data_IF_385484124839
#
_entry.id   IF_385484124839
#
_cell.length_a   1.000
_cell.length_b   1.000
_cell.length_c   1.000
_cell.angle_alpha   90.00
_cell.angle_beta   90.00
_cell.angle_gamma   90.00
#
_symmetry.space_group_name_H-M   'P 1'
#
loop_
_entity.id
_entity.type
_entity.pdbx_description
1 polymer ?
#
# COMPACT_ATOMS: atom_id res chain seq x y z
N UNK A 1 -7.27 8.18 -22.87
CA UNK A 1 -6.03 7.62 -22.25
C UNK A 1 -6.15 7.05 -20.29
N UNK A 2 -5.75 6.36 -19.77
CA UNK A 2 -6.07 6.10 -18.27
C UNK A 2 -5.43 6.58 -17.69
N UNK A 3 -6.25 6.57 -16.34
CA UNK A 3 -5.26 7.37 -15.45
C UNK A 3 -4.26 5.93 -14.95
N UNK A 4 -3.12 6.20 -14.21
CA UNK A 4 -2.25 5.40 -14.28
C UNK A 4 -1.76 5.84 -12.45
N UNK A 5 -2.52 4.61 -11.33
CA UNK A 5 -2.60 4.22 -10.33
C UNK A 5 -1.53 3.44 -9.76
N UNK A 6 -0.77 3.38 -9.08
CA UNK A 6 0.47 2.39 -8.15
C UNK A 6 -0.15 2.20 -7.24
N UNK A 7 0.21 0.68 -6.68
CA UNK A 7 -0.39 0.22 -5.65
C UNK A 7 0.65 -0.01 -4.75
N UNK A 8 1.08 0.42 -3.52
CA UNK A 8 2.34 -0.03 -2.51
C UNK A 8 2.34 -0.74 -1.48
N UNK A 9 2.13 -1.97 -1.12
CA UNK A 9 1.66 -2.94 -0.05
C UNK A 9 2.86 -2.95 0.07
N UNK A 10 3.61 -2.19 1.51
CA UNK A 10 4.44 -3.23 2.79
C UNK A 10 4.14 -4.31 3.23
N UNK A 11 5.20 -4.75 4.22
CA UNK A 11 5.23 -5.68 5.25
C UNK A 11 4.20 -6.29 5.33
N UNK A 12 4.18 -7.76 5.32
CA UNK A 12 2.85 -8.70 5.93
C UNK A 12 1.77 -8.47 5.21
N UNK A 13 1.50 -7.69 3.74
CA UNK A 13 0.24 -7.59 3.27
C UNK A 13 -0.16 -8.38 2.57
N UNK A 14 1.39 -9.65 1.98
CA UNK A 14 1.29 -10.72 1.30
C UNK A 14 0.47 -11.98 1.78
N UNK A 15 0.33 -11.84 3.43
CA UNK A 15 -0.21 -12.61 4.21
C UNK A 15 -1.74 -12.39 4.32
N UNK A 16 -1.60 -11.27 4.27
CA UNK A 16 -3.54 -11.50 3.85
C UNK A 16 -4.42 -12.39 3.37
N UNK A 17 -5.47 -12.55 4.18
CA UNK A 17 -5.97 -13.81 4.07
C UNK A 17 -5.76 -14.99 4.18
N UNK A 18 -4.64 -14.89 4.86
CA UNK A 18 -3.68 -16.48 4.78
C UNK A 18 -3.30 -16.60 6.63
N UNK A 19 -3.34 -15.47 7.63
CA UNK A 19 -3.05 -14.98 8.92
C UNK A 19 -4.32 -14.96 9.37
N UNK A 20 -4.90 -15.83 10.35
CA UNK A 20 -5.59 -15.34 11.22
C UNK A 20 -7.14 -14.59 10.58
N UNK A 21 -7.79 -15.53 9.39
CA UNK A 21 -8.68 -14.92 8.91
C UNK A 21 -9.79 -14.41 9.50
N UNK A 22 -9.90 -15.03 10.92
CA UNK A 22 -11.26 -14.51 11.73
C UNK A 22 -10.97 -12.98 12.06
N UNK A 23 -9.84 -12.46 11.91
CA UNK A 23 -9.20 -10.89 12.21
C UNK A 23 -9.66 -10.21 10.96
N UNK A 24 -8.82 -10.91 9.75
CA UNK A 24 -8.31 -9.90 9.21
C UNK A 24 -9.13 -10.25 8.09
N UNK A 25 -9.58 -10.92 7.77
CA UNK A 25 -10.95 -12.18 6.31
C UNK A 25 -10.29 -12.40 6.10
N UNK A 26 -10.86 -13.24 4.57
CA UNK A 26 -9.90 -14.61 4.60
C UNK A 26 -9.87 -13.99 2.94
N UNK A 27 -10.38 -13.02 2.64
CA UNK A 27 -9.58 -12.65 1.33
C UNK A 27 -7.93 -12.20 1.13
N UNK A 28 -7.49 -12.52 -0.36
CA UNK A 28 -6.08 -12.16 -0.05
C UNK A 28 -5.94 -10.62 -1.04
N UNK A 29 -5.02 -9.70 -0.68
CA UNK A 29 -5.03 -8.42 -1.72
C UNK A 29 -5.38 -8.56 -2.85
N UNK A 30 -4.91 -9.83 -3.41
CA UNK A 30 -5.21 -10.27 -5.06
C UNK A 30 -6.25 -9.99 -5.57
N UNK A 31 -7.03 -10.51 -4.30
CA UNK A 31 -8.68 -10.37 -4.87
C UNK A 31 -9.20 -9.50 -4.72
N UNK A 32 -8.84 -8.79 -3.83
CA UNK A 32 -9.24 -7.25 -3.47
C UNK A 32 -8.99 -5.90 -4.89
N UNK A 33 -7.82 -6.59 -5.07
CA UNK A 33 -7.21 -5.46 -6.40
C UNK A 33 -8.24 -6.32 -7.85
N UNK A 34 -8.50 -7.31 -7.86
CA UNK A 34 -9.03 -7.64 -8.76
C UNK A 34 -10.90 -7.14 -9.08
N UNK A 35 -11.30 -6.78 -7.58
CA UNK A 35 -12.79 -6.23 -7.30
C UNK A 35 -12.56 -4.81 -7.89
N UNK A 36 -10.97 -4.16 -7.68
CA UNK A 36 -10.72 -2.56 -7.79
C UNK A 36 -10.81 -2.35 -9.61
N UNK A 37 -10.20 -3.53 -9.88
CA UNK A 37 -10.06 -2.74 -11.06
C UNK A 37 -11.77 -3.34 -12.23
N UNK A 38 -12.14 -4.07 -11.47
CA UNK A 38 -13.44 -4.38 -12.28
C UNK A 38 -14.43 -2.86 -11.87
N UNK A 39 -14.16 -2.47 -10.56
CA UNK A 39 -15.17 -1.68 -10.14
C UNK A 39 -14.36 0.27 -10.31
N UNK A 40 -13.51 0.00 -10.91
CA UNK A 40 -12.85 1.49 -11.65
C UNK A 40 -11.90 0.29 -13.05
N UNK A 41 -13.02 0.84 -14.43
CA UNK A 41 -12.16 0.12 -15.56
C UNK A 41 -11.54 1.25 -16.29
N UNK A 42 -11.75 2.68 -16.15
CA UNK A 42 -11.03 3.56 -16.37
C UNK A 42 -9.55 3.69 -15.77
N UNK A 43 -9.23 2.72 -14.77
CA UNK A 43 -8.05 3.34 -14.18
C UNK A 43 -6.89 1.68 -14.73
N UNK A 44 -5.82 2.38 -14.72
CA UNK A 44 -5.02 1.26 -15.02
C UNK A 44 -4.59 1.51 -13.91
N UNK A 45 -4.42 0.09 -12.92
CA UNK A 45 -3.57 -0.27 -11.25
C UNK A 45 -2.39 -1.21 -11.85
N UNK A 46 -1.48 -0.63 -11.03
CA UNK A 46 0.09 -1.71 -10.71
C UNK A 46 0.17 -1.75 -9.45
N UNK A 47 0.58 -3.14 -9.24
CA UNK A 47 0.25 -3.81 -7.76
C UNK A 47 2.27 -4.20 -7.61
N UNK A 48 2.77 -3.84 -6.92
CA UNK A 48 4.00 -4.42 -5.90
C UNK A 48 3.49 -3.87 -4.73
N UNK A 49 4.35 -5.09 -3.68
CA UNK A 49 4.62 -5.80 -2.49
C UNK A 49 5.47 -6.03 -1.74
N UNK A 50 6.31 -5.27 -0.97
CA UNK A 50 7.22 -5.82 -0.59
C UNK A 50 7.67 -5.79 1.13
N UNK A 51 8.14 -6.99 1.62
CA UNK A 51 8.58 -6.59 2.75
C UNK A 51 10.07 -5.71 3.19
N UNK A 52 10.69 -5.46 1.75
CA UNK A 52 11.67 -4.50 2.17
C UNK A 52 11.31 -3.14 1.86
N UNK A 53 12.11 -2.26 3.11
CA UNK A 53 12.17 -0.91 3.05
C UNK A 53 12.45 -0.43 1.65
N UNK A 54 13.98 -0.46 1.48
CA UNK A 54 14.31 -0.11 0.18
C UNK A 54 13.82 -0.42 -1.13
N UNK A 55 12.97 -1.40 -1.26
CA UNK A 55 12.06 -1.91 -2.18
C UNK A 55 10.80 -1.31 -2.33
N UNK A 56 10.33 -0.64 -1.45
CA UNK A 56 9.52 0.11 -1.43
C UNK A 56 10.03 1.37 -1.73
N UNK A 57 11.36 1.95 -1.39
CA UNK A 57 11.67 3.71 -1.75
C UNK A 57 12.09 3.45 -3.34
N UNK A 58 12.52 2.30 -3.77
CA UNK A 58 13.28 2.68 -5.23
C UNK A 58 11.64 2.25 -5.99
N UNK A 59 10.88 1.66 -5.57
CA UNK A 59 9.79 2.01 -6.52
C UNK A 59 9.05 3.01 -6.33
N UNK A 60 8.76 3.78 -5.57
CA UNK A 60 8.01 5.21 -5.18
C UNK A 60 8.92 6.35 -6.20
N UNK A 61 10.68 5.47 -6.19
CA UNK A 61 11.50 6.72 -7.42
C UNK A 61 11.15 6.00 -8.74
N UNK A 62 10.82 5.23 -8.80
CA UNK A 62 10.82 4.13 -10.52
C UNK A 62 9.19 4.89 -10.91
N UNK A 63 7.89 5.64 -10.51
CA UNK A 63 6.91 5.78 -10.47
C UNK A 63 6.42 6.82 -10.26
N UNK A 64 7.19 7.69 -9.41
CA UNK A 64 7.35 9.51 -8.70
C UNK A 64 7.10 10.02 -9.76
N UNK A 65 7.47 9.86 -11.05
CA UNK A 65 7.41 11.29 -11.69
C UNK A 65 6.54 11.25 -13.43
N UNK A 66 5.42 9.71 -13.56
CA UNK A 66 4.95 9.74 -14.62
C UNK A 66 3.63 8.92 -14.27
N UNK A 67 3.34 8.46 -13.22
CA UNK A 67 2.04 8.10 -12.93
C UNK A 67 1.18 8.96 -12.10
N UNK A 68 -0.26 8.94 -12.31
CA UNK A 68 -1.13 10.09 -11.70
C UNK A 68 -1.25 9.98 -9.61
N UNK A 69 -0.96 8.71 -9.80
CA UNK A 69 -0.96 8.34 -8.23
C UNK A 69 0.11 7.29 -7.66
N UNK A 70 -0.17 7.12 -6.55
CA UNK A 70 0.45 5.94 -5.61
C UNK A 70 -0.15 6.00 -4.31
N UNK A 71 -0.56 4.78 -4.12
CA UNK A 71 -1.71 4.64 -3.40
C UNK A 71 -0.47 3.68 -2.24
N UNK A 72 -0.05 3.92 -0.86
CA UNK A 72 1.04 3.18 -0.36
C UNK A 72 0.17 2.58 1.09
N UNK A 73 0.67 1.55 1.40
CA UNK A 73 0.15 0.96 2.99
C UNK A 73 1.36 0.66 3.16
N UNK A 74 2.07 1.45 4.07
CA UNK A 74 3.84 1.04 4.26
C UNK A 74 3.68 -0.07 5.34
N UNK A 75 2.33 0.21 5.96
CA UNK A 75 2.25 -0.86 7.31
C UNK A 75 3.20 -0.64 8.69
N UNK A 76 3.98 -1.07 9.19
CA UNK A 76 4.48 -0.85 9.88
C UNK A 76 5.68 0.67 9.73
N UNK A 77 6.17 1.10 8.87
CA UNK A 77 6.89 1.69 8.42
C UNK A 77 6.38 3.54 8.62
N UNK A 78 5.05 3.40 8.07
CA UNK A 78 4.37 4.95 8.50
C UNK A 78 5.28 5.04 10.02
N UNK A 79 5.47 4.65 10.86
CA UNK A 79 5.46 5.54 12.46
C UNK A 79 7.04 5.52 12.00
N UNK A 80 7.79 5.10 11.47
CA UNK A 80 8.66 4.69 11.93
C UNK A 80 9.88 5.06 10.64
N UNK A 81 10.07 5.23 9.54
CA UNK A 81 10.95 5.09 8.68
C UNK A 81 10.70 6.62 7.57
N UNK A 82 11.62 7.33 8.34
CA UNK A 82 11.91 8.75 8.02
C UNK A 82 12.47 8.55 6.43
N UNK A 83 13.32 7.55 5.86
CA UNK A 83 13.86 7.28 4.77
C UNK A 83 12.41 7.18 3.66
N UNK A 84 11.26 6.60 3.29
CA UNK A 84 10.36 6.39 2.91
C UNK A 84 9.52 7.53 2.82
N UNK A 85 9.48 8.78 4.03
CA UNK A 85 8.94 9.96 3.97
C UNK A 85 9.98 10.66 3.24
N UNK A 86 10.89 11.01 2.82
CA UNK A 86 11.79 11.44 1.98
C UNK A 86 11.12 10.74 0.75
N UNK A 87 11.24 9.90 0.53
CA UNK A 87 11.33 9.42 -0.79
C UNK A 87 9.75 9.90 -1.17
N UNK A 88 8.68 9.63 -0.74
CA UNK A 88 7.37 10.08 -0.65
C UNK A 88 7.13 11.88 -1.11
N UNK A 89 8.35 12.53 -0.32
CA UNK A 89 8.91 14.22 -0.67
C UNK A 89 9.45 14.18 -1.68
N UNK A 90 10.01 13.71 -2.10
CA UNK A 90 10.95 13.57 -3.23
C UNK A 90 10.53 13.81 -5.00
N UNK A 91 9.45 12.80 -5.02
CA UNK A 91 8.64 12.74 -6.47
C UNK A 91 7.69 14.02 -6.30
N UNK A 92 7.55 13.72 -7.80
CA UNK A 92 6.28 14.84 -7.93
C UNK A 92 4.76 14.00 -8.14
N UNK A 93 4.83 12.60 -8.53
CA UNK A 93 3.36 12.24 -7.80
C UNK A 93 2.73 12.24 -6.94
N UNK A 94 1.75 12.67 -6.53
CA UNK A 94 0.87 12.39 -5.41
C UNK A 94 1.21 11.21 -4.66
N UNK A 95 1.22 11.06 -3.42
CA UNK A 95 1.19 9.35 -2.94
C UNK A 95 0.27 9.54 -1.17
N UNK A 96 -1.02 9.07 -1.50
CA UNK A 96 -2.08 8.88 -0.71
C UNK A 96 -1.33 7.31 0.68
N UNK A 97 -1.56 7.66 1.83
CA UNK A 97 -0.86 6.90 2.34
C UNK A 97 -2.63 6.05 3.35
N UNK A 98 -2.70 4.94 3.12
CA UNK A 98 -3.72 3.73 3.64
C UNK A 98 -3.78 2.57 4.25
N UNK A 99 -4.04 2.54 5.43
CA UNK A 99 -3.92 1.39 6.24
C UNK A 99 -5.02 0.68 5.79
N UNK A 100 -4.43 -1.02 5.90
CA UNK A 100 -5.21 -1.89 5.73
C UNK A 100 -4.89 -2.81 7.01
N UNK A 101 -6.19 -2.62 7.51
CA UNK A 101 -5.71 -3.23 9.32
C UNK A 101 -7.35 -3.99 9.71
N UNK A 102 -7.78 -4.59 10.40
CA UNK A 102 -8.81 -4.50 11.60
C UNK A 102 -8.60 -3.63 12.69
N UNK A 103 -9.36 -3.29 12.71
CA UNK A 103 -9.54 -1.71 13.48
C UNK A 103 -9.40 -2.43 15.43
N UNK A 104 -10.45 -3.23 15.32
CA UNK A 104 -10.58 -3.95 16.90
C UNK A 104 -9.47 -4.95 17.16
N UNK A 105 -8.70 -5.33 16.12
CA UNK A 105 -7.67 -6.72 16.08
C UNK A 105 -6.35 -5.71 16.87
N UNK A 106 -5.97 -4.47 16.25
CA UNK A 106 -4.83 -3.82 16.45
C UNK A 106 -4.78 -2.41 17.52
N UNK A 107 -6.18 -2.19 17.98
CA UNK A 107 -6.16 -0.65 18.48
C UNK A 107 -5.73 -0.92 19.94
N UNK A 108 -5.25 -1.26 20.63
CA UNK A 108 -4.35 -1.42 21.57
C UNK A 108 -3.29 -0.89 21.33
N UNK A 109 -2.48 -0.64 20.04
CA UNK A 109 -1.13 -0.69 19.89
C UNK A 109 -1.57 0.88 18.62
N UNK A 110 -2.53 1.26 18.13
CA UNK A 110 -3.36 2.26 17.06
C UNK A 110 -2.93 3.34 18.29
N UNK A 111 -3.60 2.78 19.78
CA UNK A 111 -3.75 4.00 20.50
C UNK A 111 -2.35 5.17 21.07
N UNK A 112 -1.25 3.97 21.03
CA UNK A 112 -0.45 4.47 21.34
C UNK A 112 0.59 5.22 20.79
N UNK A 113 0.39 5.21 19.30
CA UNK A 113 0.88 5.62 17.99
C UNK A 113 0.56 6.82 17.56
#
# INVERSE_FOLDING_TARGET
MLMKIQIINGPNINLLGKREPSIYGAKSFEDYLEELKAAYPDIEFSYFQSNVEGLMIDKIHEVGFDYDGIVLNAGAYTHSSIALQDAIRAVKTPVVEVHISNVHAREEFRHKS
#
